data_IF_397989707264
#
_entry.id   IF_397989707264
#
_cell.length_a   1.000
_cell.length_b   1.000
_cell.length_c   1.000
_cell.angle_alpha   90.00
_cell.angle_beta   90.00
_cell.angle_gamma   90.00
#
_symmetry.space_group_name_H-M   'P 1'
#
loop_
_entity.id
_entity.type
_entity.pdbx_description
1 polymer ?
#
# COMPACT_ATOMS: atom_id res chain seq x y z
N UNK A 1 14.48 -9.98 -2.33
CA UNK A 1 16.09 -10.02 -2.15
C UNK A 1 16.25 -11.46 -2.84
N UNK A 2 16.08 -11.78 -4.57
CA UNK A 2 16.93 -12.75 -4.73
C UNK A 2 18.76 -13.15 -5.02
N UNK A 3 18.96 -13.46 -3.77
CA UNK A 3 20.75 -13.65 -3.56
C UNK A 3 21.69 -14.18 -4.56
N UNK A 4 20.67 -15.05 -5.07
CA UNK A 4 21.89 -16.36 -6.28
C UNK A 4 21.39 -15.70 -7.25
N UNK A 5 19.89 -15.50 -7.78
CA UNK A 5 19.79 -14.96 -8.85
C UNK A 5 20.41 -13.62 -9.36
N UNK A 6 20.61 -12.77 -8.40
CA UNK A 6 21.72 -11.33 -8.75
C UNK A 6 23.17 -11.85 -9.01
N UNK A 7 23.71 -12.56 -8.16
CA UNK A 7 25.01 -13.29 -8.24
C UNK A 7 25.09 -13.98 -9.49
N UNK A 8 24.64 -14.72 -10.26
CA UNK A 8 24.27 -15.73 -11.64
C UNK A 8 23.99 -14.12 -12.64
N UNK A 9 23.57 -13.76 -12.27
CA UNK A 9 23.38 -12.49 -13.60
C UNK A 9 25.07 -11.41 -13.32
N UNK A 10 25.12 -11.01 -12.70
CA UNK A 10 26.71 -10.16 -12.40
C UNK A 10 27.60 -11.12 -12.79
N UNK A 11 28.18 -12.76 -12.56
CA UNK A 11 29.03 -13.42 -13.35
C UNK A 11 28.80 -13.88 -14.42
N UNK A 12 27.67 -14.03 -15.36
CA UNK A 12 27.42 -14.83 -16.46
C UNK A 12 26.75 -13.62 -17.48
N UNK A 13 26.48 -12.25 -17.50
CA UNK A 13 26.60 -11.24 -18.08
C UNK A 13 26.79 -9.84 -17.70
N UNK A 14 26.82 -9.14 -19.53
CA UNK A 14 27.82 -7.72 -19.20
C UNK A 14 26.56 -7.04 -18.93
N UNK A 15 25.15 -7.64 -18.35
CA UNK A 15 24.45 -6.13 -17.94
C UNK A 15 24.70 -5.48 -16.44
N UNK A 16 25.96 -6.00 -16.16
CA UNK A 16 26.87 -5.48 -14.88
C UNK A 16 27.14 -4.26 -15.10
N UNK A 17 27.55 -3.71 -16.16
CA UNK A 17 28.03 -3.01 -16.58
C UNK A 17 26.64 -1.18 -16.53
N UNK A 18 25.48 -1.87 -16.73
CA UNK A 18 24.53 -1.03 -17.44
C UNK A 18 23.97 -1.01 -16.01
N UNK A 19 23.51 -2.46 -15.17
CA UNK A 19 22.81 -2.39 -14.01
C UNK A 19 23.80 -2.19 -12.86
N UNK A 20 23.91 -1.55 -11.54
CA UNK A 20 24.75 -1.37 -10.52
C UNK A 20 24.14 -2.78 -9.72
N UNK A 21 24.05 -3.76 -10.23
CA UNK A 21 23.70 -4.62 -9.02
C UNK A 21 24.07 -5.31 -8.05
N UNK A 22 25.39 -4.77 -7.64
CA UNK A 22 26.11 -4.21 -6.11
C UNK A 22 25.19 -3.41 -5.11
N UNK A 23 24.37 -2.51 -5.78
CA UNK A 23 23.52 -1.42 -5.01
C UNK A 23 22.14 -1.79 -4.86
N UNK A 24 22.04 -3.20 -4.75
CA UNK A 24 20.42 -3.52 -4.77
C UNK A 24 19.94 -3.55 -3.22
N UNK A 25 20.82 -3.47 -2.24
CA UNK A 25 20.58 -2.64 -0.73
C UNK A 25 19.97 -1.06 -1.09
N UNK A 26 20.74 -0.05 -1.46
CA UNK A 26 20.45 0.97 -1.88
C UNK A 26 18.80 1.17 -2.75
N UNK A 27 19.32 0.04 -4.09
CA UNK A 27 18.23 -0.06 -4.66
C UNK A 27 16.54 -0.02 -3.46
N UNK A 28 16.62 -0.78 -3.07
CA UNK A 28 15.49 -2.10 -2.30
C UNK A 28 14.81 -0.43 -1.50
N UNK A 29 15.85 0.40 -0.59
CA UNK A 29 15.39 1.35 0.28
C UNK A 29 14.87 1.98 -0.69
N UNK A 30 15.57 2.96 -2.20
CA UNK A 30 14.70 3.62 -3.33
C UNK A 30 13.21 3.37 -3.27
N UNK A 31 13.25 2.09 -3.59
CA UNK A 31 12.14 1.23 -4.17
C UNK A 31 11.13 1.34 -2.27
N UNK A 32 11.48 0.90 -1.78
CA UNK A 32 10.59 1.18 -0.37
C UNK A 32 9.87 2.74 0.18
N UNK A 33 11.01 3.77 -0.19
CA UNK A 33 10.67 4.91 0.10
C UNK A 33 9.51 5.17 -1.37
N UNK A 34 9.77 4.91 -2.24
CA UNK A 34 8.72 4.99 -3.11
C UNK A 34 7.49 4.51 -3.29
N UNK A 35 7.72 2.93 -3.03
CA UNK A 35 6.02 2.55 -2.52
C UNK A 35 5.32 2.70 -1.03
N UNK A 36 5.92 3.60 -0.10
CA UNK A 36 5.72 4.09 1.21
C UNK A 36 4.75 5.38 0.62
N UNK A 37 5.51 6.59 -0.59
CA UNK A 37 4.98 7.76 -0.94
C UNK A 37 3.70 7.37 -1.54
N UNK A 38 3.78 6.63 -2.79
CA UNK A 38 2.22 5.36 -3.04
C UNK A 38 1.52 4.92 -2.22
N UNK A 39 1.43 4.09 -1.51
CA UNK A 39 0.72 4.18 -0.74
C UNK A 39 -0.19 5.15 0.09
N UNK A 40 0.51 5.94 0.96
CA UNK A 40 0.30 7.23 1.55
C UNK A 40 -0.80 8.46 0.65
N UNK A 41 -0.52 7.99 -0.83
CA UNK A 41 -1.07 9.17 -2.06
C UNK A 41 -2.63 8.11 -1.98
N UNK A 42 -2.48 6.75 -2.47
CA UNK A 42 -3.62 6.09 -2.55
C UNK A 42 -4.27 6.24 -1.56
N UNK A 43 -3.72 6.03 -0.10
CA UNK A 43 -4.73 6.20 1.23
C UNK A 43 -5.52 7.17 1.40
N UNK A 44 -4.57 8.27 1.53
CA UNK A 44 -5.24 9.96 1.36
C UNK A 44 -6.64 9.94 0.27
N UNK A 45 -6.08 9.75 -1.40
CA UNK A 45 -7.52 9.44 -1.74
C UNK A 45 -8.53 8.74 -1.58
N UNK A 46 -8.42 8.19 -1.03
CA UNK A 46 -9.79 6.83 -0.46
C UNK A 46 -10.24 7.57 0.93
N UNK A 47 -9.48 8.09 1.17
CA UNK A 47 -10.01 8.71 2.67
C UNK A 47 -10.86 9.97 2.26
N UNK A 48 -10.11 10.68 1.77
CA UNK A 48 -10.63 11.89 2.02
C UNK A 48 -11.63 12.38 -0.01
N UNK A 49 -10.89 11.75 -0.90
CA UNK A 49 -11.62 11.70 -2.21
C UNK A 49 -12.48 10.73 -2.21
N UNK A 50 -12.82 9.62 -2.35
CA UNK A 50 -13.44 8.34 -3.03
C UNK A 50 -14.64 8.25 -1.77
N UNK A 51 -14.29 8.17 -0.51
CA UNK A 51 -15.66 7.77 0.85
C UNK A 51 -16.24 9.15 0.74
N UNK A 52 -16.03 10.70 0.76
CA UNK A 52 -16.93 11.10 1.07
C UNK A 52 -17.46 11.42 -0.12
N UNK A 53 -16.92 11.45 -1.78
CA UNK A 53 -17.25 11.78 -2.68
C UNK A 53 -18.99 10.68 -2.53
N UNK A 54 -19.09 9.25 -2.39
CA UNK A 54 -19.41 8.35 -2.37
C UNK A 54 -20.61 8.24 -1.63
N UNK A 55 -20.25 8.84 0.02
CA UNK A 55 -21.09 9.33 0.69
C UNK A 55 -22.10 10.04 0.21
N UNK A 56 -21.99 11.23 -0.59
CA UNK A 56 -22.43 13.18 -0.98
C UNK A 56 -23.32 12.86 -2.48
N UNK A 57 -22.57 11.10 -2.76
CA UNK A 57 -23.19 11.36 -4.47
C UNK A 57 -24.99 11.43 -4.26
N UNK A 58 -25.43 11.95 -5.09
CA UNK A 58 -26.62 11.91 -6.12
C UNK A 58 -27.85 10.40 -6.15
N UNK A 59 -28.06 10.13 -5.99
CA UNK A 59 -28.78 8.49 -6.39
C UNK A 59 -28.91 8.46 -7.71
N UNK A 60 -28.80 9.20 -8.46
CA UNK A 60 -28.44 9.23 -9.61
C UNK A 60 -27.09 8.75 -9.92
N UNK A 61 -25.73 9.46 -9.51
CA UNK A 61 -24.87 8.99 -9.07
C UNK A 61 -24.40 7.75 -8.94
N UNK A 62 -25.49 7.74 -7.38
CA UNK A 62 -24.79 6.27 -7.37
C UNK A 62 -25.62 4.57 -7.96
N UNK A 63 -26.52 5.16 -8.41
CA UNK A 63 -27.24 3.97 -9.22
C UNK A 63 -26.55 3.02 -9.60
N UNK A 64 -25.59 3.59 -10.97
CA UNK A 64 -24.42 2.87 -11.68
C UNK A 64 -23.79 2.07 -10.48
N UNK A 65 -23.22 2.62 -9.34
CA UNK A 65 -22.30 2.24 -8.15
C UNK A 65 -22.42 0.60 -7.26
N UNK A 66 -24.00 0.95 -7.13
CA UNK A 66 -24.57 0.27 -6.62
C UNK A 66 -24.94 -1.55 -6.58
N UNK A 67 -24.45 -1.69 -7.82
CA UNK A 67 -24.01 -2.94 -8.53
C UNK A 67 -22.66 -3.69 -7.61
N UNK A 68 -21.93 -2.73 -7.02
CA UNK A 68 -20.69 -2.89 -6.41
C UNK A 68 -20.82 -2.94 -4.71
N UNK A 69 -21.40 -1.42 -4.72
CA UNK A 69 -21.58 -0.78 -2.81
C UNK A 69 -22.69 -1.32 -2.46
N UNK A 70 -23.30 -2.30 -3.36
CA UNK A 70 -25.10 -2.59 -2.71
C UNK A 70 -26.20 -1.16 -2.80
N UNK A 71 -27.30 -1.73 -2.75
CA UNK A 71 -28.55 -1.25 -3.75
C UNK A 71 -28.53 -0.30 -2.11
N UNK A 72 -28.40 -0.19 -1.40
CA UNK A 72 -28.83 1.01 -0.19
C UNK A 72 -27.37 2.03 -0.30
N UNK A 73 -27.19 3.08 0.04
CA UNK A 73 -26.15 4.29 -0.10
C UNK A 73 -25.50 3.78 1.38
N UNK A 74 -24.41 3.92 1.14
CA UNK A 74 -23.81 3.69 3.19
C UNK A 74 -24.37 4.84 3.54
N UNK A 75 -24.52 4.62 4.77
CA UNK A 75 -24.93 5.51 5.63
C UNK A 75 -24.57 6.35 6.29
N UNK A 76 -22.80 5.99 6.53
CA UNK A 76 -22.31 6.71 6.94
C UNK A 76 -20.29 6.38 6.29
N UNK A 77 -19.58 7.48 6.78
CA UNK A 77 -17.84 7.11 6.71
C UNK A 77 -17.90 5.43 7.08
N UNK A 78 -17.63 5.49 8.08
CA UNK A 78 -17.74 4.32 8.66
C UNK A 78 -17.59 2.66 8.12
N UNK A 79 -18.71 2.84 7.47
CA UNK A 79 -19.32 1.77 6.45
C UNK A 79 -17.85 1.37 5.66
N UNK A 80 -17.52 2.55 4.82
CA UNK A 80 -16.63 2.05 4.13
C UNK A 80 -15.11 1.28 4.81
N UNK A 81 -14.62 2.44 5.82
CA UNK A 81 -13.67 1.62 6.52
C UNK A 81 -13.50 0.11 7.33
N UNK A 82 -15.02 0.12 7.68
CA UNK A 82 -15.48 -1.31 8.50
C UNK A 82 -15.78 -2.54 7.34
N UNK A 83 -15.97 -1.61 5.72
CA UNK A 83 -16.09 -2.63 4.49
C UNK A 83 -14.41 -3.83 4.49
N UNK A 84 -14.98 -4.87 3.74
CA UNK A 84 -13.65 -5.60 3.06
C UNK A 84 -12.41 -4.84 2.82
N UNK A 85 -12.72 -4.22 2.44
CA UNK A 85 -11.73 -3.19 1.18
C UNK A 85 -10.83 -2.34 2.50
N UNK A 86 -11.54 -1.16 3.50
CA UNK A 86 -11.14 -0.41 3.96
C UNK A 86 -10.46 -1.23 5.08
N UNK A 87 -10.82 -2.38 5.87
CA UNK A 87 -10.26 -2.90 6.64
C UNK A 87 -9.22 -3.79 5.97
N UNK A 88 -9.03 -4.69 4.88
CA UNK A 88 -7.62 -5.08 4.77
C UNK A 88 -7.25 -3.91 4.28
N UNK A 89 -7.27 -2.37 3.90
CA UNK A 89 -6.24 -1.72 3.59
C UNK A 89 -5.93 -1.28 4.50
N UNK A 90 -6.42 -0.81 6.00
CA UNK A 90 -5.83 -0.27 7.11
C UNK A 90 -5.25 -1.47 7.60
N UNK A 91 -5.15 -2.63 7.63
CA UNK A 91 -4.31 -3.65 8.00
C UNK A 91 -2.99 -3.48 7.49
N UNK A 92 -3.23 -3.39 6.48
CA UNK A 92 -1.49 -3.62 5.39
C UNK A 92 -0.71 -2.53 5.96
N UNK A 93 -1.85 -1.13 5.98
CA UNK A 93 -1.09 0.17 6.34
C UNK A 93 -0.32 -0.25 7.55
N UNK A 94 -0.79 -0.51 8.66
CA UNK A 94 -0.11 -0.36 9.43
C UNK A 94 0.86 -2.07 9.87
N UNK A 95 0.57 -2.94 9.24
CA UNK A 95 1.69 -3.92 8.70
C UNK A 95 3.35 -3.02 8.39
N UNK A 96 3.15 -2.35 7.29
CA UNK A 96 3.85 -1.77 6.52
C UNK A 96 4.60 -0.94 7.44
N UNK A 97 3.78 -0.11 8.23
CA UNK A 97 4.18 1.25 9.16
C UNK A 97 5.62 0.58 10.25
N UNK A 98 4.26 -0.59 10.67
CA UNK A 98 5.69 -0.96 11.47
C UNK A 98 6.98 -1.81 10.84
N UNK A 99 6.88 -2.48 10.10
CA UNK A 99 8.10 -2.86 9.23
C UNK A 99 9.21 -1.78 8.74
N UNK A 100 8.40 -0.46 8.34
CA UNK A 100 9.25 0.30 7.75
C UNK A 100 9.73 0.99 9.43
N UNK A 101 9.22 1.43 9.86
CA UNK A 101 9.68 1.70 11.27
C UNK A 101 11.07 1.27 11.80
N UNK A 102 10.46 0.15 11.88
CA UNK A 102 11.64 -0.86 12.79
C UNK A 102 12.83 -1.07 11.47
N UNK A 103 12.31 -0.83 10.13
CA UNK A 103 13.94 -0.82 9.29
C UNK A 103 14.84 0.21 9.13
N UNK A 104 14.40 1.64 10.23
CA UNK A 104 15.44 2.67 10.04
C UNK A 104 16.61 2.38 10.86
N UNK A 105 17.39 2.52 10.36
CA UNK A 105 18.76 2.29 10.88
C UNK A 105 18.96 2.62 12.60
N UNK A 106 18.20 3.29 12.84
CA UNK A 106 18.27 3.73 14.55
C UNK A 106 17.69 2.47 15.23
N UNK A 107 15.90 2.53 14.60
CA UNK A 107 15.94 0.44 15.64
C UNK A 107 16.54 -0.16 15.20
N UNK A 108 17.05 -0.11 13.97
CA UNK A 108 17.30 -1.54 13.69
C UNK A 108 19.13 -2.09 14.43
N UNK A 109 19.77 -0.63 14.48
CA UNK A 109 21.18 -0.64 15.36
C UNK A 109 20.77 0.04 17.08
N UNK A 110 19.23 -0.28 17.31
CA UNK A 110 19.17 0.06 18.92
C UNK A 110 19.53 1.11 19.62
N UNK A 111 19.77 1.84 18.50
CA UNK A 111 20.38 3.73 18.65
C UNK A 111 18.99 4.52 19.43
N UNK A 112 17.84 3.77 19.66
CA UNK A 112 17.19 4.74 19.95
C UNK A 112 16.52 4.40 21.52
N UNK A 113 16.82 5.83 22.45
CA UNK A 113 16.73 5.14 23.99
C UNK A 113 14.94 5.26 24.43
N UNK A 114 14.81 4.15 24.73
CA UNK A 114 13.71 3.39 24.82
C UNK A 114 13.66 2.87 26.21
N UNK A 115 11.68 3.18 27.11
CA UNK A 115 11.71 2.40 28.54
C UNK A 115 12.00 0.46 28.17
N UNK A 116 12.56 -0.13 28.89
CA UNK A 116 13.35 -1.24 29.50
C UNK A 116 11.79 -1.95 28.42
N UNK A 117 10.44 -2.27 28.34
CA UNK A 117 10.02 -2.82 27.99
C UNK A 117 10.36 -2.77 26.41
N UNK A 118 9.98 -1.51 26.18
CA UNK A 118 10.08 -1.36 24.01
C UNK A 118 11.50 -1.22 23.60
N UNK A 119 12.36 -1.77 24.44
CA UNK A 119 13.81 -2.12 24.06
C UNK A 119 13.94 -3.41 23.56
N UNK A 120 12.98 -4.24 23.53
CA UNK A 120 12.87 -5.86 23.06
C UNK A 120 12.45 -5.68 22.44
N UNK A 121 12.03 -4.56 22.20
CA UNK A 121 11.49 -4.29 20.58
C UNK A 121 11.79 -3.85 19.17
N UNK A 122 13.13 -3.62 19.72
CA UNK A 122 14.00 -2.83 18.75
C UNK A 122 15.44 -4.09 18.09
N UNK A 123 16.00 -3.25 17.26
CA UNK A 123 17.33 -4.37 17.53
C UNK A 123 16.95 -4.76 15.85
N UNK A 124 17.47 -6.14 15.26
CA UNK A 124 18.37 -6.76 14.03
C UNK A 124 16.89 -7.92 14.08
N UNK A 125 16.71 -8.39 15.42
CA UNK A 125 15.41 -9.86 15.15
C UNK A 125 14.21 -9.04 15.12
N UNK A 126 13.99 -8.21 15.44
CA UNK A 126 12.71 -6.96 15.80
C UNK A 126 12.55 -6.31 13.99
N UNK A 127 13.41 -6.03 13.59
CA UNK A 127 13.51 -6.11 11.89
C UNK A 127 13.14 -6.98 11.23
N UNK A 128 14.23 -8.09 11.49
CA UNK A 128 13.71 -9.38 10.55
C UNK A 128 12.26 -10.02 10.84
N UNK A 129 12.24 -10.25 11.83
CA UNK A 129 10.60 -10.66 12.10
C UNK A 129 9.67 -9.84 12.04
N UNK A 130 9.68 -8.26 11.70
CA UNK A 130 8.60 -7.51 11.07
C UNK A 130 8.31 -7.09 9.64
N UNK A 131 9.94 -7.47 8.90
CA UNK A 131 10.11 -7.46 7.22
C UNK A 131 9.51 -9.05 7.16
N UNK A 132 8.69 -10.19 7.75
CA UNK A 132 8.42 -11.04 7.26
C UNK A 132 6.96 -10.93 7.16
N UNK A 133 6.42 -9.84 7.99
CA UNK A 133 4.81 -9.16 7.98
C UNK A 133 4.73 -9.10 6.30
N UNK A 134 5.47 -8.27 5.67
CA UNK A 134 5.23 -8.27 4.51
C UNK A 134 4.79 -9.73 3.44
N UNK A 135 4.59 -10.95 3.68
CA UNK A 135 4.09 -12.21 3.21
C UNK A 135 2.56 -12.06 3.73
N UNK A 136 1.99 -11.78 4.75
CA UNK A 136 0.88 -11.42 5.06
C UNK A 136 0.32 -10.04 4.01
N UNK A 137 0.80 -8.95 4.00
CA UNK A 137 0.67 -7.57 3.13
C UNK A 137 0.53 -8.67 1.76
N UNK A 138 1.28 -9.31 0.99
CA UNK A 138 0.94 -9.69 -0.31
C UNK A 138 -0.25 -10.35 -0.11
N UNK A 139 -0.65 -11.51 0.89
CA UNK A 139 -1.80 -12.21 0.46
C UNK A 139 -3.05 -11.27 1.17
N UNK A 140 -2.66 -9.92 1.39
CA UNK A 140 -4.09 -9.11 1.99
C UNK A 140 -4.26 -8.31 0.39
N UNK A 141 -2.85 -8.17 0.02
CA UNK A 141 -2.92 -7.10 -1.30
C UNK A 141 -3.91 -7.78 -1.95
N UNK A 142 -3.58 -9.27 -2.31
CA UNK A 142 -4.51 -10.17 -3.53
C UNK A 142 -5.86 -9.93 -3.10
N UNK A 143 -5.86 -10.25 -2.11
CA UNK A 143 -7.67 -9.80 -0.95
C UNK A 143 -8.26 -8.17 -1.62
N UNK A 144 -7.66 -7.77 -1.59
CA UNK A 144 -7.83 -6.11 -1.46
C UNK A 144 -7.78 -5.64 -2.80
N UNK A 145 -7.01 -6.07 -3.95
CA UNK A 145 -7.07 -6.15 -4.82
C UNK A 145 -8.15 -6.45 -5.80
N UNK A 146 -8.53 -8.22 -5.33
CA UNK A 146 -9.58 -8.61 -5.76
C UNK A 146 -11.04 -8.23 -5.84
N UNK A 147 -11.34 -8.18 -4.33
CA UNK A 147 -12.47 -6.98 -4.29
C UNK A 147 -12.95 -5.99 -5.07
N UNK A 148 -11.69 -5.10 -5.30
CA UNK A 148 -11.29 -3.90 -6.23
C UNK A 148 -12.03 -4.16 -7.56
N UNK A 149 -10.92 -4.39 -8.08
CA UNK A 149 -10.92 -5.43 -9.63
C UNK A 149 -11.96 -5.83 -10.28
N UNK A 150 -12.84 -6.45 -9.10
CA UNK A 150 -14.48 -6.97 -9.74
C UNK A 150 -15.57 -5.49 -9.56
N UNK A 151 -15.35 -4.25 -9.44
CA UNK A 151 -16.16 -2.87 -9.46
C UNK A 151 -15.58 -2.29 -11.06
N UNK A 152 -14.15 -2.37 -11.66
CA UNK A 152 -13.46 -2.26 -12.86
C UNK A 152 -13.98 -3.18 -14.22
N UNK A 153 -15.55 -3.11 -14.65
CA UNK A 153 -15.83 -3.21 -16.41
C UNK A 153 -15.04 -2.09 -17.04
N UNK A 154 -13.89 -2.19 -17.95
CA UNK A 154 -12.77 -1.34 -17.64
C UNK A 154 -13.77 -0.30 -18.82
N UNK A 155 -14.74 0.04 -19.11
CA UNK A 155 -15.10 0.27 -20.60
C UNK A 155 -15.89 1.90 -20.71
N UNK A 156 -15.77 2.37 -19.58
CA UNK A 156 -16.41 4.25 -19.41
C UNK A 156 -14.77 4.97 -18.85
N UNK A 157 -13.77 4.68 -19.71
CA UNK A 157 -12.84 5.41 -19.63
C UNK A 157 -12.81 6.13 -20.50
N UNK A 158 -12.95 7.74 -20.77
CA UNK A 158 -13.46 8.97 -21.11
C UNK A 158 -12.95 10.28 -20.22
N UNK A 159 -12.55 10.12 -19.00
CA UNK A 159 -12.43 11.47 -18.41
C UNK A 159 -11.03 11.19 -17.08
N UNK A 160 -10.21 10.11 -17.68
CA UNK A 160 -8.74 10.46 -17.04
C UNK A 160 -8.07 11.54 -17.08
N UNK A 161 -8.56 11.88 -16.10
CA UNK A 161 -7.71 13.69 -16.06
C UNK A 161 -7.44 13.92 -14.05
N UNK A 162 -5.82 13.79 -13.91
CA UNK A 162 -4.92 13.78 -12.46
C UNK A 162 -5.53 15.35 -12.09
N UNK A 163 -6.62 14.92 -11.71
CA UNK A 163 -6.83 16.86 -11.43
C UNK A 163 -7.92 16.29 -9.85
N UNK A 164 -7.83 16.74 -8.64
CA UNK A 164 -8.58 16.21 -7.54
C UNK A 164 -9.97 17.55 -8.02
N UNK A 165 -11.18 17.30 -8.48
CA UNK A 165 -11.80 18.15 -8.98
C UNK A 165 -13.29 17.44 -8.41
N UNK A 166 -14.13 17.92 -7.71
CA UNK A 166 -15.10 17.50 -7.32
C UNK A 166 -16.69 17.19 -8.05
N UNK A 167 -15.77 17.07 -9.56
CA UNK A 167 -16.93 16.38 -10.25
C UNK A 167 -16.41 14.76 -10.89
N UNK A 168 -15.24 14.59 -11.39
CA UNK A 168 -15.37 13.34 -11.97
C UNK A 168 -14.16 12.18 -11.19
N UNK A 169 -14.12 11.07 -11.50
CA UNK A 169 -13.96 9.62 -10.93
C UNK A 169 -12.53 9.35 -10.31
N UNK A 170 -12.46 8.73 -9.10
CA UNK A 170 -12.12 7.69 -8.63
C UNK A 170 -10.63 7.72 -8.83
N UNK A 171 -9.66 8.37 -7.66
CA UNK A 171 -7.89 8.07 -7.60
C UNK A 171 -7.67 7.16 -7.32
N UNK A 172 -7.21 6.12 -8.14
CA UNK A 172 -6.65 5.23 -8.39
C UNK A 172 -5.14 5.28 -8.99
#
# INVERSE_FOLDING_TARGET
FCRNSITWLRSRTKLGMAVPFDDNINFHKVVAVGVAVGVAIHAICHLTCDFPRLLHASDEAYAPLAKNFGERRPPNYWWFVKGKEGWTGLVMVILMAIAFILAQPWFRRNKVKLPKALKRLTGFNAFWYSHHLFVIVYALLLVHGWFLYLSKKWYQKNYMDVSCSANHIICL
#
